data_IF_375271211894
#
_entry.id   IF_375271211894
#
_cell.length_a   1.000
_cell.length_b   1.000
_cell.length_c   1.000
_cell.angle_alpha   90.00
_cell.angle_beta   90.00
_cell.angle_gamma   90.00
#
_symmetry.space_group_name_H-M   'P 1'
#
loop_
_entity.id
_entity.type
_entity.pdbx_description
1 polymer ?
#
# COMPACT_ATOMS: atom_id res chain seq x y z
N UNK A 1 -27.32 -1.54 34.02
CA UNK A 1 -27.57 -1.31 32.46
C UNK A 1 -26.51 -1.03 32.16
N UNK A 2 -25.60 -0.14 32.48
CA UNK A 2 -24.08 0.24 32.12
C UNK A 2 -23.01 -0.79 32.33
N UNK A 3 -23.42 -2.33 32.69
CA UNK A 3 -22.59 -3.12 32.06
C UNK A 3 -22.75 -3.97 30.76
N UNK A 4 -24.02 -3.66 30.44
CA UNK A 4 -24.54 -4.35 29.00
C UNK A 4 -24.51 -3.68 27.43
N UNK A 5 -24.02 -2.48 28.04
CA UNK A 5 -23.93 -1.78 27.22
C UNK A 5 -22.56 -1.77 25.88
N UNK A 6 -21.50 -2.19 26.79
CA UNK A 6 -20.50 -2.74 26.17
C UNK A 6 -20.86 -3.87 25.38
N UNK A 7 -21.40 -4.97 25.59
CA UNK A 7 -21.86 -6.51 25.04
C UNK A 7 -22.47 -6.36 24.26
N UNK A 8 -23.74 -5.63 24.33
CA UNK A 8 -25.10 -4.72 22.99
C UNK A 8 -24.08 -3.86 21.73
N UNK A 9 -22.91 -3.03 22.42
CA UNK A 9 -22.11 -2.10 21.19
C UNK A 9 -21.22 -3.03 20.58
N UNK A 10 -20.75 -4.50 21.24
CA UNK A 10 -19.92 -5.46 20.55
C UNK A 10 -20.78 -6.50 19.52
N UNK A 11 -21.83 -6.69 20.08
CA UNK A 11 -22.88 -7.63 19.42
C UNK A 11 -22.91 -6.54 17.94
N UNK A 12 -23.56 -5.46 18.34
CA UNK A 12 -24.03 -4.67 17.15
C UNK A 12 -22.55 -4.52 16.09
N UNK A 13 -21.52 -4.11 16.36
CA UNK A 13 -20.34 -3.88 15.51
C UNK A 13 -20.34 -5.53 14.69
N UNK A 14 -20.21 -5.94 15.48
CA UNK A 14 -20.30 -8.02 14.88
C UNK A 14 -20.97 -8.13 13.80
N UNK A 15 -22.19 -7.62 13.98
CA UNK A 15 -23.51 -8.14 12.95
C UNK A 15 -23.27 -6.63 11.92
N UNK A 16 -22.73 -5.50 12.10
CA UNK A 16 -22.31 -5.12 11.40
C UNK A 16 -20.78 -5.05 9.65
N UNK A 17 -20.24 -5.95 10.81
CA UNK A 17 -19.23 -6.20 10.31
C UNK A 17 -19.49 -7.73 8.98
N UNK A 18 -20.47 -8.25 8.85
CA UNK A 18 -21.35 -9.50 8.13
C UNK A 18 -21.61 -8.17 6.86
N UNK A 19 -21.19 -8.35 5.57
CA UNK A 19 -21.68 -8.16 4.23
C UNK A 19 -21.30 -6.83 3.84
N UNK A 20 -20.14 -6.00 4.72
CA UNK A 20 -19.67 -4.55 4.17
C UNK A 20 -19.22 -4.59 3.23
N UNK A 21 -20.10 -4.30 1.86
CA UNK A 21 -19.98 -3.79 0.56
C UNK A 21 -18.75 -2.79 0.51
N UNK A 22 -17.71 -2.68 0.21
CA UNK A 22 -16.57 -1.62 -0.07
C UNK A 22 -17.03 -0.40 -0.15
N UNK A 23 -17.61 0.53 0.12
CA UNK A 23 -17.88 1.70 0.17
C UNK A 23 -17.03 2.60 -0.73
N UNK A 24 -15.52 2.27 -1.13
CA UNK A 24 -14.58 2.59 -1.94
C UNK A 24 -14.78 2.16 -3.42
N UNK A 25 -15.09 2.78 -4.61
CA UNK A 25 -15.09 1.92 -5.75
C UNK A 25 -13.31 1.62 -6.06
N UNK A 26 -12.55 1.86 -5.16
CA UNK A 26 -11.43 0.98 -5.08
C UNK A 26 -11.03 -0.20 -5.02
N UNK A 27 -11.54 -0.53 -3.40
CA UNK A 27 -11.70 -1.57 -3.02
C UNK A 27 -12.49 -2.91 -3.70
N UNK A 28 -13.67 -2.53 -4.22
CA UNK A 28 -14.37 -3.13 -4.87
C UNK A 28 -13.92 -3.41 -6.37
N UNK A 29 -13.36 -2.23 -7.35
CA UNK A 29 -12.56 -2.75 -7.94
C UNK A 29 -11.39 -3.89 -7.93
N UNK A 30 -10.66 -3.70 -7.04
CA UNK A 30 -9.56 -4.79 -6.86
C UNK A 30 -9.95 -5.83 -6.70
N UNK A 31 -11.23 -6.19 -5.94
CA UNK A 31 -11.99 -7.57 -5.37
C UNK A 31 -12.55 -8.01 -6.45
N UNK A 32 -13.45 -7.23 -7.69
CA UNK A 32 -13.57 -7.71 -8.39
C UNK A 32 -12.66 -8.27 -9.91
N UNK A 33 -11.76 -7.51 -9.99
CA UNK A 33 -10.72 -7.57 -10.73
C UNK A 33 -10.49 -9.28 -10.45
N UNK A 34 -9.92 -9.42 -9.17
CA UNK A 34 -9.26 -10.94 -8.82
C UNK A 34 -10.08 -12.01 -8.50
N UNK A 35 -11.62 -11.95 -8.85
CA UNK A 35 -12.33 -12.89 -8.76
C UNK A 35 -12.35 -13.48 -10.22
N UNK A 36 -12.30 -12.55 -11.27
CA UNK A 36 -12.83 -13.12 -12.55
C UNK A 36 -12.05 -13.61 -13.54
N UNK A 37 -10.54 -13.91 -13.38
CA UNK A 37 -9.56 -14.16 -14.04
C UNK A 37 -8.74 -15.73 -13.23
N UNK A 38 -8.78 -15.49 -12.33
CA UNK A 38 -8.23 -16.74 -11.24
C UNK A 38 -6.46 -16.74 -11.60
N UNK A 39 -6.26 -15.73 -12.32
CA UNK A 39 -4.51 -15.20 -12.21
C UNK A 39 -3.88 -14.02 -11.52
N UNK A 40 -4.74 -13.47 -11.01
CA UNK A 40 -4.12 -12.73 -9.92
C UNK A 40 -3.58 -12.13 -9.13
N UNK A 41 -2.91 -13.68 -8.56
CA UNK A 41 -1.87 -13.75 -7.30
C UNK A 41 -0.84 -13.01 -7.87
N UNK A 42 -0.80 -13.24 -9.50
CA UNK A 42 0.69 -12.95 -9.61
C UNK A 42 1.30 -11.34 -10.26
N UNK A 43 -0.36 -11.50 -10.95
CA UNK A 43 -0.54 -9.53 -11.11
C UNK A 43 -0.84 -8.53 -10.07
N UNK A 44 -1.01 -8.94 -8.98
CA UNK A 44 -0.85 -7.96 -7.66
C UNK A 44 0.02 -8.01 -7.01
N UNK A 45 1.38 -9.49 -6.77
CA UNK A 45 2.48 -9.42 -6.58
C UNK A 45 3.35 -8.57 -7.24
N UNK A 46 3.21 -8.99 -8.41
CA UNK A 46 4.05 -7.48 -9.81
C UNK A 46 3.73 -6.12 -9.18
N UNK A 47 2.55 -5.75 -8.90
CA UNK A 47 2.14 -4.71 -8.64
C UNK A 47 2.94 -4.45 -7.10
N UNK A 48 2.89 -4.76 -6.03
CA UNK A 48 3.72 -4.63 -4.98
C UNK A 48 4.80 -4.49 -4.94
N UNK A 49 5.87 -5.44 -6.00
CA UNK A 49 7.07 -5.42 -6.22
C UNK A 49 7.05 -3.90 -7.08
N UNK A 50 6.37 -3.60 -7.22
CA UNK A 50 6.67 -2.51 -8.56
C UNK A 50 6.65 -0.67 -7.98
N UNK A 51 5.39 -0.72 -6.88
CA UNK A 51 4.64 -0.11 -5.95
C UNK A 51 6.09 0.12 -5.20
N UNK A 52 6.69 -0.81 -4.78
CA UNK A 52 7.83 -1.11 -3.21
C UNK A 52 9.06 -0.79 -4.08
N UNK A 53 9.06 -0.76 -5.63
CA UNK A 53 10.99 -0.87 -6.08
C UNK A 53 11.01 0.80 -6.38
N UNK A 54 10.04 1.51 -7.13
CA UNK A 54 9.84 3.09 -7.64
C UNK A 54 10.44 3.80 -6.09
N UNK A 55 9.60 3.39 -4.95
CA UNK A 55 10.95 4.89 -4.29
C UNK A 55 11.85 4.15 -3.76
N UNK A 56 12.71 3.06 -3.58
CA UNK A 56 14.07 2.67 -3.61
C UNK A 56 14.73 3.04 -4.59
N UNK A 57 14.58 2.69 -6.21
CA UNK A 57 15.13 3.12 -7.34
C UNK A 57 15.56 4.97 -7.20
N UNK A 58 14.08 5.67 -6.78
CA UNK A 58 14.62 7.07 -6.74
C UNK A 58 15.67 7.79 -5.37
N UNK A 59 15.27 6.90 -4.26
CA UNK A 59 16.27 6.75 -3.18
C UNK A 59 17.77 7.03 -4.03
N UNK A 60 17.87 5.90 -4.37
CA UNK A 60 18.91 5.12 -5.10
C UNK A 60 19.65 6.81 -5.90
N UNK A 61 18.89 7.07 -7.10
CA UNK A 61 19.27 7.97 -7.73
C UNK A 61 20.15 9.47 -7.44
N UNK A 62 18.74 9.99 -6.37
CA UNK A 62 19.38 10.87 -5.66
C UNK A 62 20.46 10.87 -4.82
N UNK A 63 21.17 10.04 -4.33
CA UNK A 63 21.91 9.52 -3.06
C UNK A 63 23.28 9.42 -4.66
N UNK A 64 22.81 8.92 -5.49
CA UNK A 64 24.28 8.70 -6.73
C UNK A 64 24.50 10.25 -7.25
N UNK A 65 22.97 11.39 -7.84
CA UNK A 65 23.41 12.27 -8.15
C UNK A 65 24.13 13.19 -7.32
N UNK A 66 23.77 13.62 -5.50
CA UNK A 66 24.38 14.23 -4.79
C UNK A 66 25.90 13.69 -4.71
N UNK A 67 26.14 12.77 -4.42
CA UNK A 67 27.55 11.87 -3.98
C UNK A 67 28.36 12.51 -5.68
N UNK A 68 28.41 11.79 -6.95
CA UNK A 68 28.20 12.98 -7.95
C UNK A 68 28.85 14.41 -8.07
N UNK A 69 27.85 14.84 -7.78
CA UNK A 69 28.16 16.48 -7.49
C UNK A 69 29.30 17.15 -6.50
N UNK A 70 29.41 16.65 -5.59
CA UNK A 70 30.39 16.20 -4.35
C UNK A 70 31.65 15.67 -5.02
N UNK A 71 32.05 14.91 -5.57
CA UNK A 71 32.77 14.45 -5.94
C UNK A 71 33.21 15.35 -7.31
N UNK A 72 32.84 15.78 -8.07
CA UNK A 72 33.01 17.01 -9.28
C UNK A 72 33.72 18.43 -8.88
N UNK A 73 32.37 18.90 -7.71
CA UNK A 73 33.57 19.65 -6.47
C UNK A 73 34.64 19.43 -6.00
N UNK A 74 35.13 18.37 -5.48
CA UNK A 74 36.43 18.38 -4.76
C UNK A 74 37.39 17.75 -6.04
N UNK A 75 37.34 16.99 -6.85
CA UNK A 75 38.21 17.35 -8.10
C UNK A 75 38.66 18.78 -8.92
N UNK A 76 37.82 19.73 -8.73
CA UNK A 76 37.79 20.69 -9.22
C UNK A 76 38.82 21.83 -8.06
N UNK A 77 38.61 21.18 -7.02
CA UNK A 77 39.53 22.08 -6.13
C UNK A 77 40.79 21.31 -5.41
N UNK A 78 41.30 20.72 -5.70
CA UNK A 78 42.61 19.87 -5.84
C UNK A 78 43.78 20.59 -6.90
#
# INVERSE_FOLDING_TARGET
>A
MRKLLPCAVALLTLVLAMDAEAQCVMCKAVAEDSAEDGSLGRGLNSGILYLMGIPYAIMAFFAWFVFRKRKEATDVAG
#
